data_IF_592111322543
#
_entry.id   IF_592111322543
#
_cell.length_a   1.000
_cell.length_b   1.000
_cell.length_c   1.000
_cell.angle_alpha   90.00
_cell.angle_beta   90.00
_cell.angle_gamma   90.00
#
_symmetry.space_group_name_H-M   'P 1'
#
loop_
_entity.id
_entity.type
_entity.pdbx_description
1 polymer ?
#
# COMPACT_ATOMS: atom_id res chain seq x y z
N UNK A 1 -3.89 6.29 -3.86
CA UNK A 1 -3.82 7.62 -3.91
C UNK A 1 -4.71 8.20 -4.66
N UNK A 2 -5.34 8.38 -5.94
CA UNK A 2 -6.06 8.82 -6.64
C UNK A 2 -7.66 9.00 -6.15
N UNK A 3 -7.85 7.41 -5.97
CA UNK A 3 -9.20 7.34 -5.26
C UNK A 3 -9.74 8.20 -4.34
N UNK A 4 -8.53 8.50 -3.86
CA UNK A 4 -9.09 9.43 -2.07
C UNK A 4 -8.95 11.03 -2.79
N UNK A 5 -8.50 11.20 -3.94
CA UNK A 5 -8.48 12.43 -4.17
C UNK A 5 -9.92 13.10 -5.02
N UNK A 6 -10.30 11.92 -5.65
CA UNK A 6 -11.76 11.80 -6.61
C UNK A 6 -12.98 11.73 -5.00
N UNK A 7 -12.51 11.23 -4.42
CA UNK A 7 -13.32 11.11 -3.17
C UNK A 7 -13.19 12.23 -1.81
N UNK A 8 -12.53 13.45 -2.71
CA UNK A 8 -12.30 14.48 -1.75
C UNK A 8 -11.73 14.21 -0.45
N UNK A 9 -10.71 13.45 -0.27
CA UNK A 9 -10.26 12.94 1.48
C UNK A 9 -9.06 13.60 1.56
N UNK A 10 -9.17 14.96 2.13
CA UNK A 10 -8.17 15.77 2.53
C UNK A 10 -7.49 15.45 3.54
N UNK A 11 -7.19 14.89 4.48
CA UNK A 11 -6.67 14.12 5.19
C UNK A 11 -6.69 12.43 5.54
N UNK A 12 -5.31 12.20 5.48
CA UNK A 12 -4.85 10.56 4.86
C UNK A 12 -4.05 10.34 6.15
N UNK A 13 -3.81 9.27 6.58
CA UNK A 13 -3.27 8.61 7.61
C UNK A 13 -3.19 7.30 7.31
N UNK A 14 -1.60 6.98 7.19
CA UNK A 14 -1.47 5.51 6.74
C UNK A 14 -0.54 4.42 7.52
N UNK A 15 -0.83 3.49 7.84
CA UNK A 15 -0.25 2.88 8.96
C UNK A 15 1.51 2.60 8.35
N UNK A 16 1.64 1.78 7.14
CA UNK A 16 2.93 1.72 6.85
C UNK A 16 3.23 2.80 5.50
N UNK A 17 4.35 2.51 4.83
CA UNK A 17 5.08 2.77 4.11
C UNK A 17 4.72 2.22 2.39
N UNK A 18 4.78 2.66 1.38
CA UNK A 18 4.69 1.95 0.21
C UNK A 18 6.06 0.98 0.32
N UNK A 19 7.25 1.52 0.49
CA UNK A 19 8.23 1.04 0.14
C UNK A 19 8.27 -0.83 1.08
N UNK A 20 8.00 -0.65 2.20
CA UNK A 20 7.91 -1.55 3.23
C UNK A 20 6.81 -2.70 2.78
N UNK A 21 5.82 -2.23 2.25
CA UNK A 21 4.71 -3.06 1.73
C UNK A 21 5.69 -3.71 0.36
N UNK A 22 6.11 -2.96 -0.43
CA UNK A 22 6.86 -3.59 -1.59
C UNK A 22 7.81 -5.06 -0.90
N UNK A 23 8.92 -4.91 -0.15
CA UNK A 23 8.95 -5.69 0.29
C UNK A 23 9.21 -6.88 0.61
N UNK A 24 7.17 -7.44 0.86
CA UNK A 24 6.58 -7.64 0.66
C UNK A 24 5.72 -8.77 -0.10
N UNK A 25 6.63 -8.61 -1.47
CA UNK A 25 5.94 -9.15 -2.82
C UNK A 25 4.48 -8.66 -3.14
N UNK A 26 4.24 -7.45 -2.38
CA UNK A 26 2.87 -6.90 -2.59
C UNK A 26 3.19 -5.68 -4.05
N UNK A 27 2.58 -5.96 -4.54
CA UNK A 27 2.96 -4.70 -5.89
C UNK A 27 2.09 -3.47 -5.48
N UNK A 28 2.63 -2.11 -5.49
CA UNK A 28 2.18 -1.15 -5.10
C UNK A 28 2.53 -0.40 -6.42
N UNK A 29 1.71 0.64 -6.95
CA UNK A 29 1.47 1.69 -7.96
C UNK A 29 2.94 2.46 -7.57
N UNK A 30 3.80 2.48 -8.18
CA UNK A 30 5.09 3.75 -7.48
C UNK A 30 4.65 5.18 -8.30
N UNK A 31 3.66 6.12 -7.32
CA UNK A 31 3.47 7.15 -7.46
C UNK A 31 3.31 7.66 -5.73
N UNK A 32 3.95 8.35 -5.58
CA UNK A 32 3.98 8.80 -4.42
C UNK A 32 2.91 9.98 -3.91
N UNK A 33 2.79 10.09 -2.89
CA UNK A 33 1.60 10.85 -2.23
C UNK A 33 1.73 12.47 -3.01
N UNK A 34 2.63 13.23 -2.79
CA UNK A 34 3.03 13.96 -3.39
C UNK A 34 3.06 14.29 -5.25
N UNK A 35 3.08 13.04 -5.95
CA UNK A 35 3.05 13.61 -7.37
C UNK A 35 1.10 13.26 -7.23
N UNK A 36 0.59 12.61 -6.93
CA UNK A 36 -0.46 12.45 -6.42
C UNK A 36 -1.28 13.78 -6.98
N UNK A 37 -0.73 14.31 -5.53
CA UNK A 37 -1.12 15.35 -5.24
C UNK A 37 -0.66 16.66 -6.06
N UNK A 38 0.36 16.91 -6.77
CA UNK A 38 0.60 17.68 -7.56
C UNK A 38 -0.06 17.65 -8.94
N UNK A 39 -0.59 16.27 -9.28
CA UNK A 39 -0.95 15.89 -10.69
C UNK A 39 -2.79 16.62 -10.38
N UNK A 40 -3.33 16.15 -9.18
CA UNK A 40 -4.53 16.69 -8.77
C UNK A 40 -5.00 18.19 -8.57
N UNK A 41 -3.93 18.66 -8.25
CA UNK A 41 -4.27 19.97 -7.61
C UNK A 41 -5.16 21.26 -8.18
N UNK A 42 -5.35 20.87 -9.80
CA UNK A 42 -6.77 21.70 -10.24
C UNK A 42 -8.19 21.55 -9.70
N UNK A 43 -8.19 20.50 -8.93
CA UNK A 43 -9.25 19.70 -8.04
C UNK A 43 -9.70 19.44 -6.47
N UNK A 44 -8.46 18.53 -6.40
CA UNK A 44 -8.30 18.36 -4.87
C UNK A 44 -7.11 19.05 -4.13
N UNK A 45 -6.58 19.61 -2.89
CA UNK A 45 -5.75 19.99 -2.24
C UNK A 45 -6.29 19.65 -0.72
N UNK A 46 -5.13 18.67 -0.86
CA UNK A 46 -4.55 17.71 0.85
C UNK A 46 -4.41 18.71 1.80
N UNK A 47 -4.93 18.39 2.94
CA UNK A 47 -4.80 19.10 4.15
C UNK A 47 -3.75 18.58 4.70
N UNK A 48 -3.95 16.92 5.04
CA UNK A 48 -2.75 16.02 5.45
C UNK A 48 -2.30 15.07 4.69
N UNK A 49 -0.92 14.69 5.25
CA UNK A 49 -0.74 12.95 4.20
C UNK A 49 0.59 12.61 5.29
N UNK A 50 0.19 12.18 6.16
CA UNK A 50 0.79 11.20 7.41
C UNK A 50 1.17 9.92 7.06
N UNK A 51 2.09 9.44 6.91
CA UNK A 51 2.59 8.22 6.82
C UNK A 51 3.13 7.48 7.94
N UNK A 52 3.80 5.97 8.08
CA UNK A 52 4.43 5.60 8.86
C UNK A 52 3.87 5.38 10.51
N UNK A 53 2.48 5.85 10.72
CA UNK A 53 1.54 5.90 11.73
C UNK A 53 1.39 4.50 12.43
N UNK A 54 2.24 4.56 13.73
CA UNK A 54 2.17 3.03 14.39
C UNK A 54 2.71 1.67 13.36
N UNK A 55 3.77 2.01 12.57
CA UNK A 55 3.76 1.18 11.91
C UNK A 55 5.08 -0.06 11.92
N UNK A 56 5.46 -0.30 13.00
CA UNK A 56 5.60 -1.65 13.39
C UNK A 56 5.07 -2.21 13.57
N UNK A 57 3.52 -2.10 14.01
CA UNK A 57 2.34 -3.21 13.43
C UNK A 57 1.83 -3.69 12.37
N UNK A 58 1.39 -2.84 11.28
CA UNK A 58 1.32 -3.22 10.04
C UNK A 58 2.35 -3.44 9.37
N UNK A 59 3.75 -3.05 9.39
CA UNK A 59 4.75 -3.85 8.87
C UNK A 59 5.33 -5.89 9.14
N UNK A 60 4.61 -5.44 10.48
CA UNK A 60 4.93 -7.17 11.04
C UNK A 60 3.28 -7.88 10.43
N UNK A 61 2.47 -7.22 10.50
CA UNK A 61 1.19 -7.88 9.30
C UNK A 61 1.39 -7.99 7.84
N UNK A 62 2.29 -7.23 7.38
CA UNK A 62 2.49 -7.45 5.96
C UNK A 62 3.63 -9.03 5.91
N UNK A 63 4.62 -8.94 6.59
CA UNK A 63 5.69 -9.64 6.50
C UNK A 63 5.06 -11.35 7.20
N UNK A 64 4.23 -11.29 7.81
CA UNK A 64 3.30 -12.75 8.57
C UNK A 64 2.63 -13.53 7.62
N UNK A 65 1.68 -11.64 6.57
CA UNK A 65 1.21 -12.45 5.52
C UNK A 65 2.05 -12.64 4.33
N UNK A 66 3.18 -12.19 4.37
CA UNK A 66 4.17 -13.06 3.05
C UNK A 66 4.39 -14.07 3.13
N UNK A 67 4.87 -14.63 4.36
CA UNK A 67 5.23 -15.62 4.87
C UNK A 67 4.38 -17.34 4.71
N UNK A 68 2.57 -16.25 4.75
CA UNK A 68 1.33 -17.51 4.57
C UNK A 68 1.68 -17.46 2.73
N UNK A 69 1.70 -16.42 2.29
CA UNK A 69 1.78 -16.81 0.94
C UNK A 69 2.72 -17.89 0.39
N UNK A 70 3.88 -17.76 0.89
CA UNK A 70 4.95 -18.70 0.67
C UNK A 70 4.81 -20.18 1.12
N UNK A 71 3.94 -20.00 1.97
CA UNK A 71 3.53 -21.45 2.60
C UNK A 71 2.91 -22.47 1.63
N UNK A 72 1.75 -21.12 1.36
CA UNK A 72 0.68 -21.86 0.40
C UNK A 72 1.14 -22.22 -1.15
N UNK A 73 2.70 -21.91 -1.50
CA UNK A 73 3.40 -22.41 -2.56
C UNK A 73 3.32 -23.30 -3.11
N UNK A 74 3.81 -24.41 -1.75
CA UNK A 74 4.13 -25.83 -1.14
C UNK A 74 3.15 -26.48 -1.79
N UNK A 75 2.42 -26.22 -2.13
CA UNK A 75 1.25 -27.19 -2.69
C UNK A 75 1.44 -27.45 -3.70
N UNK A 76 2.02 -28.71 -4.63
CA UNK A 76 2.22 -28.94 -6.08
C UNK A 76 1.18 -28.83 -6.78
N UNK A 77 1.33 -28.06 -7.93
CA UNK A 77 0.35 -28.11 -8.94
C UNK A 77 -0.16 -29.80 -9.59
N UNK A 78 -0.14 -30.83 -8.82
CA UNK A 78 -0.39 -31.94 -9.41
C UNK A 78 -2.03 -31.99 -9.87
N UNK A 79 -1.99 -32.64 -11.21
CA UNK A 79 -2.50 -33.49 -11.84
C UNK A 79 -3.51 -32.20 -12.71
N UNK A 80 -3.09 -31.28 -14.17
CA UNK A 80 -4.06 -31.38 -15.07
C UNK A 80 -3.15 -31.93 -16.33
N UNK A 81 -3.14 -33.10 -16.52
CA UNK A 81 -2.90 -33.78 -18.22
C UNK A 81 -4.03 -34.52 -18.39
#
# INVERSE_FOLDING_TARGET
MSALAWANLRRVVCGSFIDEIRRTDIIQIDLSAREVAASARSFHSPELLLGGVLAGRPNRLFRDAQRLRQGLSDVPSADLS
#
